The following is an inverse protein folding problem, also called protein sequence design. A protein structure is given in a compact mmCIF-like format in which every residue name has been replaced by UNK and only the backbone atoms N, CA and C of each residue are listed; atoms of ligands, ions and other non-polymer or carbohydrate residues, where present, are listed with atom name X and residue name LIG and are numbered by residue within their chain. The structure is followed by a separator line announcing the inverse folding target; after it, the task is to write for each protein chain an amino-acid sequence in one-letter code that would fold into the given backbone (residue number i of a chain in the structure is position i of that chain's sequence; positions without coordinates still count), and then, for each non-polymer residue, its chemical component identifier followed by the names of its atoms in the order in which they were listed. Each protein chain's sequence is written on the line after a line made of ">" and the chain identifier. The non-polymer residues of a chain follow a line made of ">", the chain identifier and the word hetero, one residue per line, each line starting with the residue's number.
data_IF_666446868721
#
_entry.id   IF_666446868721
#
_cell.length_a   1.000
_cell.length_b   1.000
_cell.length_c   1.000
_cell.angle_alpha   90.00
_cell.angle_beta   90.00
_cell.angle_gamma   90.00
#
_symmetry.space_group_name_H-M   'P 1'
#
loop_
_entity.id
_entity.type
_entity.pdbx_description
1 polymer ?
#
# COMPACT_ATOMS: atom_id res chain seq x y z
N UNK A 1 20.28 -20.49 21.93
CA UNK A 1 20.33 -21.29 23.21
C UNK A 1 18.35 -21.14 23.35
N UNK A 2 17.80 -20.33 22.70
CA UNK A 2 15.67 -20.40 22.95
C UNK A 2 15.32 -21.35 22.24
N UNK A 3 16.09 -22.22 21.21
CA UNK A 3 15.36 -23.23 20.55
C UNK A 3 14.89 -24.56 21.16
N UNK A 4 15.33 -24.55 22.53
CA UNK A 4 15.55 -26.23 23.06
C UNK A 4 14.36 -26.44 24.18
N UNK A 5 14.10 -25.16 25.13
CA UNK A 5 12.92 -25.27 25.75
C UNK A 5 11.58 -25.66 24.99
N UNK A 6 11.50 -27.13 25.01
CA UNK A 6 10.25 -27.89 24.59
C UNK A 6 9.03 -27.47 25.63
N UNK A 7 8.02 -26.19 25.04
CA UNK A 7 6.92 -26.71 25.71
C UNK A 7 6.22 -27.15 25.54
N UNK A 8 5.43 -28.23 27.23
CA UNK A 8 4.67 -29.23 26.65
C UNK A 8 3.78 -28.97 25.68
N UNK A 9 3.39 -30.06 24.91
CA UNK A 9 2.60 -29.83 23.63
C UNK A 9 1.09 -29.71 24.01
N UNK A 10 0.54 -28.16 23.25
CA UNK A 10 -0.62 -28.61 23.00
C UNK A 10 -0.58 -27.43 21.74
N UNK A 11 -1.60 -27.75 20.77
CA UNK A 11 -1.48 -27.50 19.73
C UNK A 11 -2.06 -25.96 19.50
N UNK A 12 -2.04 -24.90 20.58
CA UNK A 12 -2.35 -23.43 21.10
C UNK A 12 -1.17 -22.80 21.31
N UNK A 13 0.05 -22.78 21.01
CA UNK A 13 1.39 -22.99 21.09
C UNK A 13 1.30 -21.13 21.16
N UNK A 14 1.46 -20.08 21.97
CA UNK A 14 1.48 -19.27 21.85
C UNK A 14 2.85 -18.32 21.94
N UNK A 15 3.68 -19.10 21.66
CA UNK A 15 5.15 -19.14 21.39
C UNK A 15 5.73 -18.23 19.69
N UNK A 16 6.93 -17.52 20.44
CA UNK A 16 6.92 -17.40 18.91
C UNK A 16 7.43 -18.75 18.20
N UNK A 17 7.61 -18.58 16.19
CA UNK A 17 7.77 -19.41 16.06
C UNK A 17 8.89 -20.98 16.19
N UNK A 18 8.78 -21.84 16.32
CA UNK A 18 9.68 -22.95 16.32
C UNK A 18 10.87 -23.34 15.61
N UNK A 19 10.43 -23.01 14.53
CA UNK A 19 11.99 -23.59 13.22
C UNK A 19 11.93 -22.09 12.61
N UNK A 20 13.74 -21.59 12.53
CA UNK A 20 13.56 -20.91 11.72
C UNK A 20 13.13 -20.26 10.63
N UNK A 21 12.81 -18.99 9.98
CA UNK A 21 12.18 -18.78 9.08
C UNK A 21 12.11 -19.15 7.98
N UNK A 22 11.49 -19.65 6.58
CA UNK A 22 12.19 -20.65 5.61
C UNK A 22 11.03 -19.79 4.60
N UNK A 23 12.20 -19.60 3.38
CA UNK A 23 11.03 -19.02 1.83
C UNK A 23 10.00 -20.44 1.48
N UNK A 24 8.66 -19.97 1.10
CA UNK A 24 8.20 -20.81 0.55
C UNK A 24 8.51 -22.53 -0.17
N UNK A 25 9.69 -22.57 -0.78
CA UNK A 25 10.27 -23.71 -2.01
C UNK A 25 11.22 -24.16 -0.82
N UNK A 26 11.45 -23.59 -0.09
CA UNK A 26 11.94 -24.24 0.47
C UNK A 26 11.43 -25.48 1.43
N UNK A 27 10.45 -25.10 2.44
CA UNK A 27 9.04 -25.58 2.96
C UNK A 27 8.61 -26.42 2.56
N UNK A 28 8.47 -25.94 1.38
CA UNK A 28 7.94 -27.29 -0.32
C UNK A 28 8.35 -28.59 -0.32
N UNK A 29 9.57 -28.62 0.28
CA UNK A 29 11.16 -29.78 -0.20
C UNK A 29 11.08 -30.58 0.95
N UNK A 30 11.30 -29.88 2.09
CA UNK A 30 11.52 -30.34 3.31
C UNK A 30 9.81 -30.92 4.05
N UNK A 31 9.10 -30.84 3.68
CA UNK A 31 7.41 -31.11 4.22
C UNK A 31 6.78 -32.44 3.33
N UNK A 32 6.52 -33.80 4.04
CA UNK A 32 5.99 -34.36 4.29
C UNK A 32 4.57 -34.67 3.75
N UNK A 33 3.66 -33.62 4.89
CA UNK A 33 2.15 -33.33 4.77
C UNK A 33 2.41 -32.23 5.32
N UNK A 34 1.14 -31.36 4.94
CA UNK A 34 0.30 -30.49 4.32
C UNK A 34 1.62 -29.71 4.07
N UNK A 35 1.81 -29.52 3.05
CA UNK A 35 2.72 -29.41 1.88
C UNK A 35 2.40 -27.60 1.56
N UNK A 36 2.72 -26.46 1.89
CA UNK A 36 2.59 -25.35 1.01
C UNK A 36 2.24 -25.61 -0.14
N UNK A 37 1.45 -24.62 -1.06
CA UNK A 37 1.69 -24.94 -2.82
C UNK A 37 1.79 -23.32 -2.97
N UNK A 38 2.49 -23.26 -4.13
CA UNK A 38 3.07 -22.03 -4.88
C UNK A 38 2.72 -22.10 -6.12
N UNK A 39 1.48 -21.45 -6.42
CA UNK A 39 0.85 -20.88 -7.91
C UNK A 39 1.01 -19.47 -8.41
N UNK A 40 2.28 -19.40 -9.28
CA UNK A 40 2.76 -18.39 -10.02
C UNK A 40 1.80 -17.75 -10.55
N UNK A 41 2.03 -16.39 -10.94
CA UNK A 41 0.91 -15.47 -10.98
C UNK A 41 1.27 -14.67 -12.40
N UNK A 42 2.58 -13.82 -11.98
CA UNK A 42 2.88 -12.75 -12.99
C UNK A 42 4.41 -13.11 -13.10
N UNK A 43 5.28 -13.14 -14.30
CA UNK A 43 6.62 -13.19 -14.31
C UNK A 43 7.47 -12.03 -13.56
N UNK A 44 8.64 -12.28 -13.54
CA UNK A 44 9.65 -11.18 -13.44
C UNK A 44 10.00 -10.44 -14.68
N UNK A 45 9.79 -8.95 -14.74
CA UNK A 45 10.23 -8.48 -15.70
C UNK A 45 10.84 -6.99 -15.74
N UNK A 46 11.22 -6.72 -16.30
CA UNK A 46 12.13 -5.19 -16.16
C UNK A 46 10.91 -4.19 -16.32
N UNK A 47 10.85 -2.57 -15.95
CA UNK A 47 10.22 -1.65 -16.51
C UNK A 47 11.09 -0.69 -16.26
N UNK A 48 10.89 -0.09 -17.37
CA UNK A 48 12.13 1.40 -17.68
C UNK A 48 10.93 2.08 -16.99
N UNK A 49 11.93 3.30 -16.50
CA UNK A 49 10.80 4.34 -16.26
C UNK A 49 11.25 5.40 -17.63
N UNK A 50 9.63 5.60 -18.10
CA UNK A 50 9.79 6.81 -19.21
C UNK A 50 10.24 8.23 -19.40
N UNK A 51 9.62 9.05 -18.12
CA UNK A 51 10.22 10.32 -17.95
C UNK A 51 10.93 10.53 -16.82
N UNK A 52 11.71 11.52 -16.36
CA UNK A 52 12.63 11.74 -15.37
C UNK A 52 11.73 13.00 -14.51
N UNK A 53 11.84 12.65 -13.60
CA UNK A 53 11.56 13.66 -12.02
C UNK A 53 12.15 14.66 -12.89
N UNK A 54 11.21 15.74 -12.27
CA UNK A 54 12.20 17.40 -12.69
C UNK A 54 11.99 18.01 -11.50
N UNK A 55 13.12 18.53 -10.99
CA UNK A 55 13.57 19.48 -9.95
C UNK A 55 13.06 20.71 -10.19
N UNK A 56 11.65 21.30 -9.61
CA UNK A 56 11.04 22.76 -9.70
C UNK A 56 11.82 23.38 -8.34
N UNK A 57 12.80 24.29 -9.35
CA UNK A 57 12.85 25.52 -8.51
C UNK A 57 14.03 25.31 -7.23
N UNK A 58 15.07 23.54 -7.23
CA UNK A 58 15.44 22.95 -6.37
C UNK A 58 16.59 22.35 -7.04
N UNK A 59 17.82 22.08 -6.60
CA UNK A 59 18.76 21.41 -7.22
C UNK A 59 18.30 19.74 -7.88
N UNK A 60 18.54 19.00 -8.69
CA UNK A 60 18.32 17.73 -8.52
C UNK A 60 18.94 17.06 -7.43
N UNK A 61 17.85 15.65 -7.04
CA UNK A 61 18.59 15.02 -6.05
C UNK A 61 18.37 13.75 -6.41
N UNK A 62 19.60 12.75 -5.66
CA UNK A 62 19.51 11.13 -6.21
C UNK A 62 18.30 10.26 -5.83
N UNK A 63 17.52 10.95 -4.96
CA UNK A 63 16.30 9.83 -4.60
C UNK A 63 15.69 9.89 -5.62
N UNK A 64 15.64 10.33 -6.80
CA UNK A 64 14.73 10.41 -8.25
C UNK A 64 15.86 9.94 -9.60
N UNK A 65 16.94 9.74 -9.15
CA UNK A 65 17.87 9.24 -10.35
C UNK A 65 17.51 8.00 -10.46
N UNK A 66 16.40 6.75 -10.17
CA UNK A 66 16.32 5.76 -10.59
C UNK A 66 16.10 4.83 -11.90
N UNK A 67 16.80 5.05 -12.97
CA UNK A 67 16.78 4.82 -14.77
C UNK A 67 15.53 3.37 -14.63
N UNK A 68 15.58 2.32 -13.69
CA UNK A 68 14.85 0.77 -13.73
C UNK A 68 14.17 0.45 -12.33
N UNK A 69 12.83 0.07 -12.91
CA UNK A 69 12.76 -0.89 -11.53
C UNK A 69 11.92 -2.14 -12.60
N UNK A 70 12.45 -3.13 -11.45
CA UNK A 70 12.36 -4.63 -11.84
C UNK A 70 10.59 -4.77 -11.33
N UNK A 71 9.83 -5.79 -12.29
CA UNK A 71 9.20 -6.38 -11.87
C UNK A 71 8.86 -7.41 -11.04
N UNK A 72 8.64 -7.64 -9.75
CA UNK A 72 8.29 -8.40 -8.94
C UNK A 72 7.54 -9.74 -8.96
N UNK A 73 8.09 -11.23 -9.52
CA UNK A 73 7.42 -12.10 -9.83
C UNK A 73 6.17 -12.00 -8.73
N UNK A 74 4.83 -12.13 -9.08
CA UNK A 74 4.02 -12.74 -8.22
C UNK A 74 3.51 -14.06 -7.63
N UNK A 75 2.73 -14.45 -6.85
CA UNK A 75 2.06 -15.59 -6.93
C UNK A 75 1.34 -15.94 -5.93
N UNK A 76 0.26 -16.95 -5.45
CA UNK A 76 -0.34 -17.17 -4.53
C UNK A 76 0.38 -18.52 -3.73
N UNK A 77 0.24 -18.49 -2.71
CA UNK A 77 0.38 -19.36 -1.49
C UNK A 77 -0.38 -20.18 -1.38
N UNK A 78 -0.94 -21.67 -1.14
CA UNK A 78 -1.92 -22.40 -0.32
C UNK A 78 -1.67 -22.70 0.94
N UNK A 79 -1.94 -22.66 2.01
CA UNK A 79 -1.03 -22.80 2.88
C UNK A 79 -2.18 -24.12 4.66
N UNK A 80 -2.21 -25.22 3.90
CA UNK A 80 -3.02 -25.88 4.91
C UNK A 80 -2.80 -25.53 6.65
N UNK A 81 -3.82 -25.33 7.46
CA UNK A 81 -3.63 -25.36 8.80
C UNK A 81 -2.82 -24.07 9.37
N UNK A 82 -2.70 -22.83 8.06
CA UNK A 82 -2.19 -21.82 7.98
C UNK A 82 -2.39 -20.40 9.32
N UNK A 83 -1.67 -19.95 9.59
CA UNK A 83 -1.91 -19.15 10.83
C UNK A 83 -1.01 -17.71 10.51
N UNK A 84 -1.98 -16.24 10.89
CA UNK A 84 -1.75 -15.06 10.67
C UNK A 84 -1.43 -14.56 11.71
N UNK A 85 -0.34 -13.61 12.36
CA UNK A 85 -0.45 -12.76 13.22
C UNK A 85 0.33 -11.53 12.82
N UNK A 86 -0.87 -10.51 13.37
CA UNK A 86 -0.71 -9.15 13.28
C UNK A 86 0.61 -8.72 14.50
N UNK A 87 1.20 -7.19 14.40
CA UNK A 87 0.45 -5.95 13.39
C UNK A 87 0.98 -6.40 12.00
N UNK A 88 2.45 -6.41 12.07
CA UNK A 88 3.14 -6.60 11.02
C UNK A 88 3.38 -8.20 10.05
N UNK A 89 2.20 -8.56 10.12
CA UNK A 89 1.63 -9.75 9.73
C UNK A 89 2.90 -10.69 9.21
N UNK A 90 2.76 -11.45 10.01
CA UNK A 90 3.82 -13.22 10.34
C UNK A 90 2.76 -14.14 9.63
N UNK A 91 3.08 -14.47 9.17
CA UNK A 91 2.46 -15.74 8.02
C UNK A 91 3.11 -16.79 8.73
N UNK A 92 2.17 -18.38 9.55
CA UNK A 92 3.05 -19.60 9.69
C UNK A 92 2.71 -20.72 8.93
N UNK A 93 3.53 -21.50 9.14
CA UNK A 93 2.88 -22.82 8.36
C UNK A 93 1.91 -23.74 9.79
N UNK A 94 1.65 -24.67 9.49
CA UNK A 94 1.01 -25.72 10.71
C UNK A 94 2.07 -26.22 10.97
N UNK A 95 3.46 -26.42 10.78
CA UNK A 95 4.52 -26.57 11.44
C UNK A 95 5.26 -25.76 12.04
N UNK A 96 4.90 -24.48 12.40
CA UNK A 96 4.89 -23.29 13.33
C UNK A 96 6.26 -22.95 12.76
N UNK A 97 6.15 -22.22 11.47
CA UNK A 97 7.46 -21.99 10.61
C UNK A 97 7.22 -20.99 10.05
N UNK A 98 7.87 -19.80 9.96
CA UNK A 98 7.66 -18.46 9.76
C UNK A 98 8.21 -18.65 7.98
N UNK A 99 6.71 -17.92 7.42
CA UNK A 99 7.15 -18.05 5.56
C UNK A 99 7.77 -16.30 5.28
N UNK A 100 9.32 -16.36 4.92
CA UNK A 100 9.48 -15.06 4.95
C UNK A 100 9.48 -14.43 3.85
N UNK A 101 9.33 -15.02 2.66
CA UNK A 101 8.62 -14.40 1.30
C UNK A 101 7.03 -13.70 1.45
N UNK A 102 6.35 -14.09 2.43
CA UNK A 102 5.15 -13.00 2.39
C UNK A 102 4.76 -12.65 4.09
N UNK A 103 6.11 -12.75 4.92
CA UNK A 103 6.47 -12.10 6.07
C UNK A 103 7.08 -10.85 6.22
N UNK A 104 6.86 -9.84 5.31
CA UNK A 104 7.41 -8.73 5.42
C UNK A 104 7.44 -7.98 6.53
N UNK A 105 8.64 -7.65 7.46
CA UNK A 105 8.56 -6.78 8.40
C UNK A 105 9.92 -5.74 7.91
N UNK A 106 9.68 -4.40 7.56
CA UNK A 106 10.57 -3.64 7.05
C UNK A 106 11.50 -3.16 8.20
N UNK A 107 12.92 -3.54 7.87
CA UNK A 107 14.17 -3.41 8.66
C UNK A 107 14.46 -4.71 9.09
N UNK A 108 13.56 -5.34 9.64
CA UNK A 108 13.52 -6.65 10.52
C UNK A 108 13.57 -8.15 9.65
N UNK A 109 14.27 -8.31 8.99
CA UNK A 109 13.94 -9.71 8.19
C UNK A 109 14.44 -10.71 8.77
N UNK A 110 13.73 -12.01 8.41
CA UNK A 110 14.14 -13.38 9.17
C UNK A 110 13.47 -13.41 10.36
N UNK A 111 14.89 -13.70 11.46
CA UNK A 111 14.86 -13.81 12.72
C UNK A 111 14.33 -12.60 13.72
N UNK A 112 14.71 -11.36 12.66
CA UNK A 112 14.45 -10.17 13.52
C UNK A 112 12.87 -9.79 13.47
N UNK A 113 12.61 -10.28 12.50
CA UNK A 113 10.75 -10.18 12.44
C UNK A 113 10.27 -10.14 13.90
N UNK A 114 8.89 -9.07 14.07
CA UNK A 114 8.61 -9.56 15.36
C UNK A 114 7.87 -10.21 15.86
N UNK A 115 7.26 -11.90 15.26
CA UNK A 115 7.30 -12.15 15.69
C UNK A 115 8.04 -13.60 16.19
N UNK A 116 9.06 -13.46 15.78
CA UNK A 116 9.85 -14.19 16.04
C UNK A 116 11.07 -13.83 17.02
N UNK A 117 10.99 -12.85 17.42
CA UNK A 117 11.57 -11.56 18.48
C UNK A 117 10.54 -11.54 19.98
N UNK A 118 9.46 -11.99 19.97
CA UNK A 118 8.47 -11.94 21.42
C UNK A 118 8.56 -13.51 21.54
N UNK A 119 8.44 -13.15 23.19
CA UNK A 119 8.60 -14.02 24.14
C UNK A 119 7.36 -15.16 23.40
N UNK A 120 5.97 -13.93 23.38
CA UNK A 120 4.76 -14.71 23.40
C UNK A 120 4.17 -14.06 22.10
N UNK A 121 3.40 -14.85 21.40
CA UNK A 121 2.39 -14.43 20.32
C UNK A 121 0.98 -14.16 21.19
N UNK A 122 -0.26 -13.46 20.87
CA UNK A 122 -1.52 -13.50 20.94
C UNK A 122 -2.06 -14.74 21.29
N UNK A 123 -3.17 -14.93 21.92
CA UNK A 123 -3.75 -16.31 21.52
C UNK A 123 -4.45 -16.23 20.62
N UNK A 124 -4.09 -17.51 19.64
CA UNK A 124 -4.66 -18.08 18.72
C UNK A 124 -6.17 -18.11 18.53
N UNK A 125 -6.96 -17.90 17.59
CA UNK A 125 -8.23 -18.26 17.35
C UNK A 125 -8.24 -19.05 15.98
N UNK A 126 -9.13 -19.71 16.16
CA UNK A 126 -9.35 -20.98 15.26
C UNK A 126 -10.93 -20.38 14.39
N UNK A 127 -11.12 -20.60 13.21
CA UNK A 127 -12.12 -20.64 11.85
C UNK A 127 -11.88 -21.86 11.22
N UNK A 128 -13.24 -22.00 10.92
CA UNK A 128 -13.23 -22.88 10.08
C UNK A 128 -13.22 -22.37 8.67
N UNK A 129 -12.89 -22.77 7.21
CA UNK A 129 -13.05 -23.03 6.33
C UNK A 129 -11.69 -21.99 5.76
N UNK A 130 -11.72 -21.20 4.50
CA UNK A 130 -10.72 -20.84 3.84
C UNK A 130 -10.44 -19.49 4.12
N UNK A 131 -9.34 -18.94 4.19
CA UNK A 131 -9.34 -17.11 4.33
C UNK A 131 -8.19 -17.05 3.59
N UNK A 132 -8.24 -15.51 2.79
CA UNK A 132 -7.82 -14.64 1.79
C UNK A 132 -7.27 -13.52 2.52
N UNK A 133 -5.33 -13.43 2.25
CA UNK A 133 -4.46 -12.76 3.33
C UNK A 133 -4.66 -11.50 2.26
N UNK A 134 -5.30 -10.27 2.78
CA UNK A 134 -5.11 -9.01 2.45
C UNK A 134 -4.00 -8.17 3.04
N UNK A 135 -4.03 -8.63 4.42
CA UNK A 135 -3.06 -8.05 4.91
C UNK A 135 -1.47 -7.65 4.97
N UNK A 136 -0.65 -6.75 4.84
CA UNK A 136 0.79 -6.73 4.42
C UNK A 136 0.78 -5.88 5.79
N UNK A 137 2.58 -5.61 6.14
CA UNK A 137 2.81 -4.63 6.74
C UNK A 137 2.94 -3.16 5.86
N UNK A 138 2.18 -2.17 6.74
CA UNK A 138 1.83 -0.95 6.61
C UNK A 138 0.48 -0.66 5.85
N UNK A 139 -0.47 -1.64 5.58
CA UNK A 139 -1.76 -1.47 4.89
C UNK A 139 -2.64 -1.04 5.98
N UNK A 140 -2.59 -0.54 6.62
CA UNK A 140 -3.05 0.32 8.11
C UNK A 140 -3.35 1.54 6.86
N UNK A 141 -2.04 1.98 6.32
CA UNK A 141 -1.89 3.39 5.75
C UNK A 141 -2.45 3.33 4.53
N UNK A 142 -3.15 4.36 3.90
CA UNK A 142 -3.82 4.39 2.61
C UNK A 142 -2.79 4.13 1.27
N UNK A 143 -1.63 4.70 1.31
CA UNK A 143 -0.59 3.91 -0.13
C UNK A 143 -0.62 2.71 0.17
N UNK A 144 0.08 1.97 1.33
CA UNK A 144 0.50 0.62 0.98
C UNK A 144 -1.00 0.03 1.06
N UNK A 145 -2.57 0.41 1.54
CA UNK A 145 -3.09 0.01 1.13
C UNK A 145 -3.82 -0.27 -0.44
N UNK A 146 -3.53 0.10 -1.04
CA UNK A 146 -3.96 0.71 -2.52
C UNK A 146 -2.57 0.21 -3.70
N UNK A 147 -1.91 0.01 -3.00
CA UNK A 147 -0.16 -0.67 -3.51
C UNK A 147 -0.11 -1.78 -3.22
N UNK A 148 -0.08 -2.26 -1.99
CA UNK A 148 0.36 -3.27 -1.58
C UNK A 148 -0.76 -4.49 -1.42
N UNK A 149 -1.85 -4.07 -0.40
CA UNK A 149 -2.79 -4.91 -0.23
C UNK A 149 -4.21 -5.50 -1.09
N UNK A 150 -4.77 -3.85 -1.15
CA UNK A 150 -6.01 -4.44 -2.32
C UNK A 150 -5.64 -4.96 -3.30
N UNK A 151 -4.68 -4.61 -4.39
CA UNK A 151 -4.19 -5.95 -5.70
C UNK A 151 -4.14 -6.74 -5.34
N UNK A 152 -3.90 -7.80 -3.90
CA UNK A 152 -3.62 -9.30 -3.37
C UNK A 152 -4.85 -9.56 -4.10
N UNK A 153 -6.26 -9.04 -4.12
CA UNK A 153 -7.40 -9.66 -5.15
C UNK A 153 -6.92 -9.72 -6.04
N UNK A 154 -6.74 -9.30 -7.46
CA UNK A 154 -5.88 -9.60 -8.80
C UNK A 154 -4.88 -10.99 -8.65
N UNK A 155 -3.90 -11.00 -7.46
CA UNK A 155 -3.37 -12.20 -7.64
C UNK A 155 -4.14 -13.26 -7.46
N UNK A 156 -4.80 -13.18 -6.24
CA UNK A 156 -5.82 -14.54 -5.99
C UNK A 156 -6.59 -14.79 -7.10
N UNK A 157 -7.59 -13.85 -7.64
CA UNK A 157 -8.48 -14.07 -8.62
C UNK A 157 -8.14 -14.53 -10.12
N UNK A 158 -6.52 -14.27 -10.24
CA UNK A 158 -5.35 -14.73 -11.20
C UNK A 158 -5.40 -16.49 -11.15
N UNK A 159 -5.13 -16.73 -9.61
CA UNK A 159 -4.62 -17.89 -9.63
C UNK A 159 -5.96 -18.82 -9.43
N UNK A 160 -7.12 -18.55 -8.89
CA UNK A 160 -8.23 -19.16 -8.99
C UNK A 160 -9.19 -19.67 -9.71
N UNK A 161 -8.93 -18.34 -10.52
CA UNK A 161 -10.48 -17.74 -11.49
C UNK A 161 -11.23 -17.09 -10.19
N UNK A 162 -11.93 -15.84 -11.47
CA UNK A 162 -12.65 -14.83 -11.13
C UNK A 162 -13.89 -14.72 -10.22
N UNK A 163 -14.33 -16.01 -10.06
CA UNK A 163 -15.14 -16.63 -9.48
C UNK A 163 -14.65 -17.11 -8.17
N UNK A 164 -13.87 -17.37 -7.74
CA UNK A 164 -13.52 -17.95 -6.62
C UNK A 164 -13.87 -16.80 -5.45
N UNK A 165 -13.89 -17.68 -4.44
CA UNK A 165 -14.21 -16.79 -3.09
C UNK A 165 -13.82 -17.47 -1.71
N UNK A 166 -13.04 -16.74 -0.73
CA UNK A 166 -12.65 -17.61 0.19
C UNK A 166 -14.01 -17.84 1.16
N UNK A 167 -13.90 -18.18 2.37
CA UNK A 167 -14.86 -17.76 3.31
C UNK A 167 -15.00 -16.39 4.21
N UNK A 168 -13.75 -15.88 4.12
CA UNK A 168 -13.05 -15.24 4.68
C UNK A 168 -11.96 -13.78 4.07
N UNK A 169 -11.65 -13.01 4.78
CA UNK A 169 -10.60 -11.75 4.35
C UNK A 169 -10.21 -11.36 5.66
N UNK A 170 -9.11 -11.79 5.13
CA UNK A 170 -8.24 -10.88 6.71
C UNK A 170 -7.12 -9.42 6.11
N UNK A 171 -7.67 -8.41 6.23
CA UNK A 171 -7.14 -7.41 6.82
C UNK A 171 -6.20 -6.72 7.78
N UNK A 172 -5.45 -5.79 8.06
CA UNK A 172 -4.65 -5.32 9.10
C UNK A 172 -5.79 -4.57 9.76
N UNK A 173 -6.55 -3.46 9.71
CA UNK A 173 -7.54 -2.92 10.47
C UNK A 173 -8.84 -2.60 9.62
N UNK A 174 -9.86 -2.97 10.24
CA UNK A 174 -11.43 -3.00 9.53
C UNK A 174 -11.56 -1.56 9.67
N UNK A 175 -11.35 -1.06 10.82
CA UNK A 175 -11.61 0.84 11.15
C UNK A 175 -11.42 1.89 10.15
N UNK A 176 -10.46 1.71 9.26
CA UNK A 176 -9.76 2.21 8.26
C UNK A 176 -11.20 2.23 7.42
N UNK A 177 -11.74 3.79 6.95
CA UNK A 177 -12.47 4.07 5.80
C UNK A 177 -12.34 3.68 4.74
N UNK A 178 -11.29 3.93 4.64
CA UNK A 178 -10.88 3.27 3.21
C UNK A 178 -10.99 2.07 3.01
N UNK A 179 -10.40 1.16 3.71
CA UNK A 179 -10.60 -0.18 3.79
C UNK A 179 -11.99 -0.85 3.19
N UNK A 180 -12.95 -0.42 4.31
CA UNK A 180 -14.49 -0.81 4.61
C UNK A 180 -14.63 -0.53 3.34
N UNK A 181 -15.05 0.79 2.77
CA UNK A 181 -15.32 1.46 1.21
C UNK A 181 -14.69 0.71 0.22
N UNK A 182 -13.49 0.22 0.04
CA UNK A 182 -12.74 0.09 -0.67
C UNK A 182 -13.20 -1.64 -1.54
N UNK A 183 -13.69 -2.57 -0.19
CA UNK A 183 -13.68 -3.51 -0.80
C UNK A 183 -15.47 -3.90 -1.27
N UNK A 184 -16.36 -2.76 -1.14
CA UNK A 184 -17.93 -2.71 -1.33
C UNK A 184 -17.63 -3.33 -2.86
N UNK A 185 -16.96 -2.56 -4.29
CA UNK A 185 -17.02 -3.16 -5.42
C UNK A 185 -16.53 -4.72 -5.50
N UNK A 186 -16.03 -5.34 -4.83
CA UNK A 186 -15.73 -6.72 -4.78
C UNK A 186 -16.72 -7.45 -4.17
N UNK A 187 -18.30 -6.89 -3.74
CA UNK A 187 -18.93 -7.72 -2.65
C UNK A 187 -18.28 -8.52 -1.64
N UNK A 188 -17.51 -8.00 -0.90
CA UNK A 188 -17.03 -8.51 0.05
C UNK A 188 -17.35 -8.23 1.15
N UNK A 189 -18.81 -8.79 1.90
CA UNK A 189 -19.53 -8.65 2.90
C UNK A 189 -18.40 -8.08 4.58
N UNK A 190 -18.82 -6.86 5.03
CA UNK A 190 -18.02 -6.57 6.23
C UNK A 190 -18.05 -8.02 7.71
N UNK A 191 -19.24 -8.55 7.48
CA UNK A 191 -19.48 -9.71 8.24
C UNK A 191 -18.37 -10.69 7.88
N UNK A 192 -17.24 -10.68 6.91
CA UNK A 192 -16.82 -11.97 6.43
C UNK A 192 -15.24 -11.06 6.55
N UNK A 193 -15.05 -10.12 6.92
CA UNK A 193 -13.92 -9.65 7.10
C UNK A 193 -13.23 -9.74 8.51
N UNK A 194 -12.12 -10.44 8.80
CA UNK A 194 -11.44 -10.49 10.34
C UNK A 194 -10.30 -9.57 9.97
N UNK A 195 -10.48 -8.52 11.18
CA UNK A 195 -9.64 -7.55 11.73
C UNK A 195 -7.92 -7.96 12.42
N UNK A 196 -6.89 -8.09 11.65
CA UNK A 196 -5.69 -8.15 12.53
C UNK A 196 -5.50 -7.54 13.90
N UNK A 197 -6.10 -5.66 13.69
CA UNK A 197 -6.21 -5.00 14.72
C UNK A 197 -7.16 -5.24 16.08
N UNK A 198 -8.23 -6.33 15.78
CA UNK A 198 -9.11 -7.39 16.59
C UNK A 198 -8.82 -8.38 17.63
N UNK A 199 -8.44 -8.96 16.00
CA UNK A 199 -8.16 -10.78 16.20
C UNK A 199 -6.37 -10.68 15.48
N UNK A 200 -6.11 -10.67 16.64
CA UNK A 200 -4.58 -10.63 15.98
C UNK A 200 -3.68 -11.69 15.99
N UNK A 201 -4.10 -12.95 16.21
CA UNK A 201 -3.60 -13.78 15.83
C UNK A 201 -4.22 -15.49 15.46
N UNK A 202 -4.78 -15.48 14.20
CA UNK A 202 -5.89 -16.41 13.57
C UNK A 202 -5.24 -17.84 12.71
N UNK A 203 -6.00 -18.41 12.99
CA UNK A 203 -5.71 -19.77 12.14
C UNK A 203 -6.84 -20.30 11.06
N UNK A 204 -6.67 -20.94 9.86
CA UNK A 204 -7.64 -20.81 9.28
C UNK A 204 -7.45 -22.57 8.69
N UNK A 205 -8.24 -23.73 8.48
CA UNK A 205 -8.36 -25.22 7.72
C UNK A 205 -7.41 -24.84 6.29
N UNK A 206 -7.88 -23.63 5.33
CA UNK A 206 -7.12 -23.54 4.33
C UNK A 206 -6.81 -21.95 4.42
N UNK A 207 -5.38 -21.63 4.26
CA UNK A 207 -4.96 -19.69 4.01
C UNK A 207 -4.46 -19.58 2.51
N UNK A 208 -4.97 -18.99 1.94
CA UNK A 208 -3.90 -18.00 0.67
C UNK A 208 -3.64 -16.49 0.90
N UNK A 209 -2.31 -16.87 0.56
CA UNK A 209 -1.89 -15.63 1.18
C UNK A 209 -0.89 -15.29 -0.53
N UNK A 210 -1.58 -14.26 -1.21
CA UNK A 210 -1.05 -13.67 -2.57
C UNK A 210 0.62 -12.75 -1.60
N UNK A 211 1.64 -12.95 -2.74
CA UNK A 211 2.84 -12.00 -2.51
C UNK A 211 2.60 -11.03 -2.50
N UNK A 212 3.74 -9.78 -2.31
CA UNK A 212 3.78 -8.76 -2.36
C UNK A 212 3.44 -8.35 -4.06
N UNK A 213 2.80 -7.14 -4.34
CA UNK A 213 2.90 -6.71 -5.91
C UNK A 213 4.04 -6.02 -6.24
N UNK A 214 5.04 -5.64 -5.07
CA UNK A 214 6.16 -4.96 -5.56
C UNK A 214 7.52 -5.79 -4.44
N UNK A 215 8.57 -5.68 -4.86
CA UNK A 215 9.40 -6.40 -3.90
C UNK A 215 9.99 -5.70 -3.13
N UNK A 216 9.69 -4.44 -2.57
CA UNK A 216 10.41 -2.98 -1.98
C UNK A 216 9.22 -2.41 -0.91
N UNK A 217 9.38 -1.90 0.03
CA UNK A 217 9.39 -0.76 0.92
C UNK A 217 9.37 0.70 -0.48
N UNK A 218 10.23 0.26 -1.31
CA UNK A 218 10.94 1.63 -2.38
C UNK A 218 9.15 2.30 -2.86
N UNK A 219 8.23 1.79 -2.88
CA UNK A 219 6.71 2.04 -3.81
C UNK A 219 7.23 1.28 -5.52
N UNK A 220 8.14 0.52 -5.76
CA UNK A 220 7.66 0.63 -7.26
C UNK A 220 6.93 -0.34 -7.72
N UNK A 221 5.33 -0.24 -7.64
CA UNK A 221 4.32 -1.38 -8.15
C UNK A 221 4.36 -1.42 -9.21
N UNK A 222 4.02 -3.11 -10.06
CA UNK A 222 3.63 -3.03 -11.40
C UNK A 222 2.63 -2.50 -12.04
N UNK A 223 2.35 -2.29 -12.94
CA UNK A 223 1.65 -1.64 -14.02
C UNK A 223 0.64 -2.01 -14.10
N UNK A 224 0.13 -3.56 -13.84
CA UNK A 224 -1.14 -4.11 -13.52
C UNK A 224 -1.77 -3.81 -11.99
N UNK A 225 -0.97 -3.30 -11.04
CA UNK A 225 -2.01 -2.95 -10.34
C UNK A 225 -2.36 -1.30 -10.35
N UNK A 226 -1.72 -0.34 -11.36
CA UNK A 226 -3.22 0.78 -11.73
C UNK A 226 -4.36 0.21 -12.72
N UNK A 227 -4.15 -0.74 -13.16
CA UNK A 227 -4.97 -1.36 -14.35
C UNK A 227 -5.97 -2.16 -13.30
N UNK A 228 -5.50 -2.62 -12.50
CA UNK A 228 -6.62 -3.39 -11.85
C UNK A 228 -7.49 -2.07 -10.80
N UNK A 229 -7.20 -1.23 -9.96
CA UNK A 229 -7.56 -0.46 -9.09
C UNK A 229 -8.39 0.27 -10.40
N UNK A 230 -8.46 1.16 -11.52
CA UNK A 230 -8.64 1.90 -12.29
C UNK A 230 -10.11 0.85 -12.70
N UNK A 231 -9.56 -0.53 -13.12
CA UNK A 231 -10.90 -0.97 -13.96
C UNK A 231 -11.85 -1.65 -12.73
N UNK A 232 -11.40 -2.04 -11.26
CA UNK A 232 -12.23 -2.32 -10.32
C UNK A 232 -13.14 -0.89 -9.71
N UNK A 233 -12.51 0.30 -10.26
CA UNK A 233 -13.30 1.71 -9.64
C UNK A 233 -14.11 2.56 -10.98
N UNK A 234 -14.06 2.37 -11.51
CA UNK A 234 -14.46 2.26 -13.00
C UNK A 234 -15.44 2.98 -12.62
N UNK A 235 -16.84 2.58 -12.28
CA UNK A 235 -18.53 3.20 -12.69
C UNK A 235 -18.29 4.52 -11.12
N UNK A 236 -17.13 4.14 -10.18
CA UNK A 236 -17.21 5.28 -9.52
C UNK A 236 -16.48 6.24 -10.34
N UNK A 237 -15.98 6.07 -11.04
CA UNK A 237 -14.45 7.18 -11.99
C UNK A 237 -15.67 7.86 -12.57
N UNK A 238 -16.55 6.95 -13.43
CA UNK A 238 -17.77 7.72 -14.12
C UNK A 238 -18.81 8.05 -13.35
N UNK A 239 -19.27 8.50 -12.68
CA UNK A 239 -20.62 8.47 -12.00
C UNK A 239 -20.05 10.36 -11.85
N UNK A 240 -20.02 11.35 -12.67
CA UNK A 240 -19.84 12.46 -12.73
C UNK A 240 -20.70 13.66 -12.73
N UNK A 241 -21.66 13.38 -11.45
CA UNK A 241 -22.89 13.92 -11.62
C UNK A 241 -22.16 15.63 -10.59
N UNK A 242 -20.82 15.69 -10.61
CA UNK A 242 -20.54 17.16 -10.07
C UNK A 242 -19.41 17.40 -11.02
N UNK A 243 -18.77 18.32 -10.86
CA UNK A 243 -17.92 19.67 -11.64
C UNK A 243 -17.07 19.11 -10.78
N UNK A 244 -15.89 17.95 -11.05
CA UNK A 244 -14.46 18.14 -10.60
C UNK A 244 -13.37 19.18 -10.74
N UNK A 245 -12.87 19.50 -9.77
CA UNK A 245 -11.74 20.46 -10.47
C UNK A 245 -10.70 19.72 -10.87
N UNK A 246 -10.17 20.18 -12.07
CA UNK A 246 -9.07 19.78 -13.06
C UNK A 246 -7.71 19.85 -11.93
N UNK A 247 -7.93 20.85 -11.24
CA UNK A 247 -6.45 21.15 -10.09
C UNK A 247 -6.85 21.12 -9.11
N UNK A 248 -6.17 20.36 -8.52
CA UNK A 248 -6.00 19.89 -6.45
C UNK A 248 -4.93 20.37 -5.79
N UNK A 249 -4.90 21.11 -4.89
CA UNK A 249 -3.67 21.15 -3.96
C UNK A 249 -4.54 20.36 -2.51
N UNK A 250 -3.42 19.20 -2.55
CA UNK A 250 -3.60 18.15 -1.90
C UNK A 250 -2.75 18.96 0.08
N UNK A 251 -4.20 19.02 0.96
CA UNK A 251 -3.72 19.55 1.99
C UNK A 251 -3.82 18.31 3.09
N UNK A 252 -2.90 18.38 4.02
CA UNK A 252 -2.59 17.29 4.99
C UNK A 252 -3.16 18.11 6.27
N UNK A 253 -4.28 17.52 6.53
CA UNK A 253 -5.06 17.85 7.85
C UNK A 253 -4.16 16.95 9.01
N UNK A 254 -3.97 17.91 10.41
CA UNK A 254 -3.57 17.58 11.67
C UNK A 254 -2.70 16.73 12.05
N UNK A 255 -1.70 16.19 11.39
CA UNK A 255 -0.02 15.92 11.48
C UNK A 255 0.71 16.92 11.06
N UNK A 256 1.04 17.43 12.37
CA UNK A 256 1.96 19.03 12.66
C UNK A 256 3.24 18.76 12.21
N UNK A 257 3.66 17.28 12.10
CA UNK A 257 5.42 17.30 11.21
C UNK A 257 5.55 17.06 9.97
N UNK A 258 4.33 17.16 9.33
CA UNK A 258 4.54 17.09 7.29
C UNK A 258 3.32 18.00 7.05
N UNK A 259 2.81 18.87 7.91
CA UNK A 259 1.47 19.63 7.38
C UNK A 259 2.09 20.74 6.80
N UNK A 260 2.02 21.25 5.51
CA UNK A 260 2.46 22.42 5.23
C UNK A 260 1.02 23.70 5.17
N UNK A 261 1.39 24.73 6.14
CA UNK A 261 0.60 25.61 6.85
C UNK A 261 0.33 26.74 5.68
N UNK A 262 -0.73 26.02 5.16
CA UNK A 262 -1.77 27.43 3.93
C UNK A 262 -2.04 28.62 4.77
N UNK A 263 -2.00 29.85 5.32
CA UNK A 263 -2.23 30.51 5.68
C UNK A 263 -3.45 31.25 4.25
N UNK A 264 -4.42 31.91 5.08
CA UNK A 264 -5.84 32.74 4.35
C UNK A 264 -4.85 33.49 3.15
N UNK A 265 -3.87 34.07 3.53
CA UNK A 265 -3.70 34.73 1.89
C UNK A 265 -3.47 33.63 1.13
N UNK A 266 -2.65 32.72 1.46
CA UNK A 266 -2.16 31.87 0.03
C UNK A 266 -3.43 30.47 -0.30
N UNK A 267 -4.48 30.28 0.50
CA UNK A 267 -5.74 29.92 0.40
C UNK A 267 -6.56 30.71 -0.82
N UNK A 268 -6.57 31.74 -0.53
CA UNK A 268 -6.89 33.06 -1.58
C UNK A 268 -6.23 32.99 -2.78
N UNK A 269 -4.78 32.83 -2.78
CA UNK A 269 -4.10 32.49 -4.37
C UNK A 269 -4.57 31.93 -4.89
N UNK A 270 -4.71 30.42 -4.47
CA UNK A 270 -4.86 29.06 -4.61
C UNK A 270 -6.29 28.81 -5.71
N UNK A 271 -7.19 29.92 -4.86
CA UNK A 271 -8.80 29.70 -5.26
C UNK A 271 -8.76 30.36 -6.72
N UNK A 272 -8.01 31.59 -6.67
CA UNK A 272 -8.06 32.39 -7.67
C UNK A 272 -7.69 31.93 -9.10
N UNK A 273 -6.16 30.91 -8.92
CA UNK A 273 -6.23 29.97 -9.59
C UNK A 273 -6.68 28.56 -9.87
N UNK A 274 -7.74 28.89 -9.22
CA UNK A 274 -9.19 27.93 -9.72
C UNK A 274 -8.29 26.23 -8.79
N UNK A 275 -7.59 26.33 -8.23
CA UNK A 275 -6.88 25.22 -7.41
C UNK A 275 -8.06 25.06 -5.92
N UNK A 276 -8.59 24.39 -6.19
CA UNK A 276 -9.52 23.47 -4.94
C UNK A 276 -8.41 22.88 -3.70
N UNK A 277 -8.57 23.40 -2.70
CA UNK A 277 -7.90 22.57 -1.85
C UNK A 277 -9.07 21.52 -1.17
N UNK A 278 -7.97 20.47 -1.10
CA UNK A 278 -8.54 18.78 -0.89
C UNK A 278 -8.24 18.32 0.62
N UNK A 279 -8.40 17.54 1.51
CA UNK A 279 -8.52 17.08 2.42
C UNK A 279 -8.36 15.83 2.56
N UNK A 280 -8.22 14.39 1.59
CA UNK A 280 -8.47 12.93 1.19
C UNK A 280 -9.29 12.21 2.50
N UNK A 281 -8.52 12.49 3.45
CA UNK A 281 -8.83 11.64 4.64
C UNK A 281 -9.64 12.00 5.10
N UNK A 282 -10.93 13.35 5.00
CA UNK A 282 -11.90 13.74 5.20
C UNK A 282 -12.90 12.81 4.60
N UNK A 283 -12.77 12.65 2.98
CA UNK A 283 -13.78 12.02 2.26
C UNK A 283 -13.56 10.79 2.03
N UNK A 284 -15.22 10.67 1.51
CA UNK A 284 -15.40 8.95 1.37
C UNK A 284 -14.23 8.14 0.31
N UNK A 285 -13.78 7.55 0.04
CA UNK A 285 -12.97 6.77 -1.23
C UNK A 285 -13.68 7.27 -2.45
N UNK A 286 -15.27 6.54 -2.19
CA UNK A 286 -15.71 6.78 -3.75
C UNK A 286 -15.44 8.42 -4.10
N UNK A 287 -15.45 9.22 -2.78
CA UNK A 287 -15.85 10.69 -3.88
C UNK A 287 -14.16 10.73 -4.10
N UNK A 288 -13.02 10.38 -3.50
CA UNK A 288 -11.60 10.49 -3.47
C UNK A 288 -11.57 10.21 -5.31
N UNK A 289 -11.83 8.80 -5.37
CA UNK A 289 -11.79 8.00 -6.82
C UNK A 289 -12.41 9.18 -7.71
N UNK A 290 -13.68 9.87 -7.38
CA UNK A 290 -14.16 10.15 -8.64
C UNK A 290 -13.87 12.27 -8.63
N UNK A 291 -12.95 12.47 -7.53
CA UNK A 291 -12.43 13.90 -7.63
C UNK A 291 -10.89 12.93 -8.41
N UNK A 292 -10.01 12.59 -7.88
CA UNK A 292 -8.80 12.28 -9.04
C UNK A 292 -9.32 11.76 -9.52
N UNK A 293 -9.66 11.13 -10.79
CA UNK A 293 -10.43 10.76 -12.04
C UNK A 293 -10.47 11.77 -12.83
N UNK A 294 -10.71 13.07 -12.54
CA UNK A 294 -11.23 14.00 -13.52
C UNK A 294 -9.89 15.26 -12.80
N UNK A 295 -8.74 14.43 -12.06
CA UNK A 295 -7.62 15.45 -11.62
C UNK A 295 -6.62 15.65 -12.69
N UNK A 296 -5.99 16.78 -13.45
CA UNK A 296 -5.17 16.80 -14.23
C UNK A 296 -4.03 17.45 -13.70
N UNK A 297 -4.48 18.09 -12.37
CA UNK A 297 -2.97 19.04 -11.93
C UNK A 297 -3.40 18.14 -10.61
N UNK A 298 -2.21 17.85 -9.72
CA UNK A 298 -1.67 17.31 -8.10
C UNK A 298 -0.44 18.16 -7.73
N UNK A 299 -0.72 19.13 -6.59
CA UNK A 299 0.44 19.80 -5.72
C UNK A 299 -0.23 19.36 -4.23
N UNK A 300 0.89 19.54 -3.59
CA UNK A 300 1.03 19.43 -2.07
C UNK A 300 2.24 18.92 -1.73
N UNK A 301 1.96 18.94 -0.27
CA UNK A 301 3.34 18.13 0.43
C UNK A 301 3.30 16.43 0.18
N UNK A 302 4.55 15.99 0.42
CA UNK A 302 4.56 14.57 0.31
C UNK A 302 3.39 13.48 1.26
N UNK A 303 2.91 12.70 0.98
CA UNK A 303 2.10 12.05 1.72
C UNK A 303 1.11 11.30 0.85
N UNK A 304 0.17 10.40 1.78
CA UNK A 304 -0.51 9.50 1.24
C UNK A 304 -1.49 9.56 0.31
N UNK A 305 -2.18 11.18 0.29
CA UNK A 305 -2.70 11.58 -0.90
C UNK A 305 -2.59 11.45 -2.30
N UNK A 306 -1.06 11.51 -2.33
CA UNK A 306 -0.92 11.34 -3.63
C UNK A 306 -1.10 10.29 -4.86
N UNK A 307 -1.34 8.99 -3.39
CA UNK A 307 -1.50 7.87 -4.35
C UNK A 307 -2.84 7.95 -4.50
N UNK A 308 -3.62 8.38 -4.89
CA UNK A 308 -5.13 8.85 -5.28
C UNK A 308 -5.21 9.54 -7.04
N UNK A 309 -3.67 9.63 -7.02
CA UNK A 309 -3.37 9.88 -8.37
C UNK A 309 -3.38 9.21 -9.19
N UNK A 310 -3.25 7.50 -9.01
CA UNK A 310 -3.65 6.15 -9.36
C UNK A 310 -4.82 6.51 -10.78
N UNK A 311 -5.69 6.63 -9.89
CA UNK A 311 -6.69 7.40 -10.93
C UNK A 311 -7.00 8.07 -12.00
N UNK A 312 -5.92 9.23 -11.80
CA UNK A 312 -6.05 10.11 -13.12
C UNK A 312 -5.29 9.63 -14.10
N UNK A 313 -5.26 10.44 -15.28
CA UNK A 313 -5.19 10.07 -16.42
C UNK A 313 -3.87 11.30 -17.03
N UNK A 314 -2.70 10.60 -17.11
CA UNK A 314 -1.60 11.86 -17.48
C UNK A 314 -1.64 13.41 -17.01
N UNK A 315 -1.57 12.84 -15.35
CA UNK A 315 -1.44 14.44 -14.84
C UNK A 315 -0.04 15.08 -14.50
N UNK A 316 -0.40 16.49 -14.64
CA UNK A 316 0.70 16.98 -13.66
C UNK A 316 1.22 17.01 -12.11
N UNK A 317 2.00 16.47 -11.83
CA UNK A 317 2.09 16.51 -10.07
C UNK A 317 3.20 17.66 -10.24
N UNK A 318 3.05 18.31 -8.98
CA UNK A 318 4.19 18.56 -8.20
C UNK A 318 4.36 18.26 -6.76
N UNK A 319 5.31 17.22 -6.56
CA UNK A 319 5.34 17.17 -4.97
C UNK A 319 6.17 18.23 -3.94
N UNK A 320 6.10 18.36 -2.70
CA UNK A 320 6.79 19.44 -1.84
C UNK A 320 7.10 18.72 -0.83
N UNK A 321 8.78 18.43 -0.61
CA UNK A 321 9.55 17.62 0.79
C UNK A 321 9.93 18.65 1.54
N UNK A 322 10.36 18.79 2.69
CA UNK A 322 11.01 18.89 3.35
C UNK A 322 12.23 18.24 3.48
N UNK A 323 13.55 19.46 3.20
CA UNK A 323 15.10 18.72 3.21
C UNK A 323 15.68 17.49 3.64
N UNK A 324 14.86 17.39 4.99
CA UNK A 324 14.74 16.29 5.71
C UNK A 324 14.67 14.78 5.65
N UNK A 325 13.57 14.61 4.69
CA UNK A 325 12.70 13.47 4.33
C UNK A 325 11.77 13.87 2.58
N UNK A 326 13.14 12.97 2.42
CA UNK A 326 12.55 12.94 0.47
C UNK A 326 12.75 11.18 0.40
N UNK A 327 11.29 10.71 -0.79
CA UNK A 327 10.89 9.54 -0.44
C UNK A 327 10.85 9.72 -1.97
N UNK A 328 10.91 9.03 -3.27
CA UNK A 328 10.50 8.46 -4.30
C UNK A 328 8.86 8.16 -4.64
N UNK A 329 8.23 7.42 -3.56
CA UNK A 329 7.58 6.60 -3.42
C UNK A 329 6.35 7.09 -4.57
N UNK A 330 5.99 8.16 -4.82
CA UNK A 330 4.88 8.79 -5.42
C UNK A 330 5.41 9.27 -6.86
N UNK A 331 6.83 9.73 -7.03
CA UNK A 331 7.09 9.13 -8.75
C UNK A 331 7.36 7.71 -9.21
N UNK A 332 7.44 6.90 -8.32
CA UNK A 332 7.33 5.50 -8.85
C UNK A 332 5.88 5.42 -9.14
N UNK A 333 4.88 5.79 -8.56
CA UNK A 333 3.55 5.99 -8.73
C UNK A 333 3.20 6.59 -9.94
N UNK A 334 4.40 7.36 -10.35
CA UNK A 334 3.42 8.41 -11.20
C UNK A 334 3.54 8.08 -13.27
N UNK A 335 5.08 7.27 -13.16
CA UNK A 335 4.77 6.88 -14.07
C UNK A 335 4.02 5.34 -14.51
N UNK A 336 3.21 4.87 -13.61
CA UNK A 336 2.15 4.03 -13.95
C UNK A 336 0.93 4.90 -14.62
N UNK A 337 0.33 6.48 -14.30
CA UNK A 337 -0.38 6.80 -15.23
C UNK A 337 -0.12 7.96 -16.39
N UNK A 338 1.47 7.76 -16.41
CA UNK A 338 1.98 9.07 -17.45
C UNK A 338 2.22 10.04 -17.42
N UNK A 339 2.22 10.18 -15.76
CA UNK A 339 2.56 11.69 -15.11
C UNK A 339 3.60 12.20 -16.03
N UNK A 340 3.43 13.80 -16.10
CA UNK A 340 4.78 14.68 -15.51
C UNK A 340 4.88 14.64 -14.18
N UNK A 341 5.91 14.44 -13.64
CA UNK A 341 5.71 14.38 -12.23
C UNK A 341 7.49 15.42 -11.79
N UNK A 342 7.09 16.58 -10.78
CA UNK A 342 7.69 17.43 -10.58
C UNK A 342 7.64 17.70 -9.08
N UNK A 343 9.18 17.54 -8.40
CA UNK A 343 9.16 18.08 -7.37
C UNK A 343 10.25 19.20 -6.92
N UNK A 344 9.66 19.73 -5.26
CA UNK A 344 10.43 20.55 -4.90
C UNK A 344 10.82 20.03 -3.54
N UNK A 345 12.11 20.33 -3.06
CA UNK A 345 12.71 20.71 -1.71
C UNK A 345 12.91 21.76 -1.37
N UNK A 346 12.65 21.84 -0.30
CA UNK A 346 12.42 23.45 0.82
C UNK A 346 13.97 23.17 1.10
N UNK A 347 14.44 24.44 1.14
CA UNK A 347 15.77 24.60 1.99
C UNK A 347 15.87 24.91 3.31
N UNK A 348 14.73 25.93 3.42
CA UNK A 348 14.76 26.48 4.95
C UNK A 348 14.42 25.49 6.39
N UNK A 349 15.27 25.72 6.98
CA UNK A 349 14.89 24.77 8.34
C UNK A 349 13.42 25.06 9.14
N UNK A 350 12.87 25.99 8.76
CA UNK A 350 11.22 26.11 8.91
C UNK A 350 10.52 25.04 8.47
N UNK A 351 10.15 23.83 8.48
CA UNK A 351 9.34 22.78 8.06
C UNK A 351 8.17 23.39 7.92
N UNK A 352 7.88 24.81 8.30
CA UNK A 352 6.30 25.13 8.32
C UNK A 352 6.33 26.54 7.50
N UNK A 353 7.41 26.75 6.68
CA UNK A 353 7.23 27.74 6.12
C UNK A 353 6.47 27.73 4.93
N UNK A 354 5.33 28.88 4.82
CA UNK A 354 4.37 28.65 3.40
C UNK A 354 5.20 28.21 2.73
N UNK A 355 4.85 27.89 1.51
CA UNK A 355 5.29 27.86 0.45
C UNK A 355 5.73 29.21 -0.55
N UNK A 356 6.88 29.17 -0.87
CA UNK A 356 7.40 30.93 -1.32
C UNK A 356 6.26 31.22 -2.32
N UNK A 357 5.31 32.55 -2.44
CA UNK A 357 4.44 33.57 -3.58
C UNK A 357 5.17 33.17 -4.79
N UNK A 358 6.27 32.80 -4.69
CA UNK A 358 6.96 32.45 -6.27
C UNK A 358 6.51 31.15 -6.85
N UNK A 359 6.18 30.01 -6.00
CA UNK A 359 5.79 28.88 -6.37
C UNK A 359 4.22 28.92 -6.83
N UNK A 360 3.66 30.00 -6.47
CA UNK A 360 2.03 30.12 -6.90
C UNK A 360 2.04 30.67 -8.36
N UNK A 361 2.75 31.80 -8.39
CA UNK A 361 2.84 32.56 -9.57
C UNK A 361 3.58 31.58 -11.08
N UNK A 362 4.79 30.79 -10.60
CA UNK A 362 4.78 30.02 -11.84
C UNK A 362 3.86 28.55 -11.73
N UNK A 363 2.91 28.15 -10.90
CA UNK A 363 1.83 27.42 -11.29
C UNK A 363 0.61 28.33 -11.73
N UNK A 364 0.53 29.22 -11.49
CA UNK A 364 -0.03 30.14 -12.60
C UNK A 364 0.34 30.24 -13.88
N UNK A 365 1.20 29.76 -14.53
CA UNK A 365 1.99 29.82 -15.71
C UNK A 365 1.56 28.03 -16.52
N UNK A 366 1.81 27.33 -15.56
CA UNK A 366 1.49 25.93 -15.76
C UNK A 366 -0.21 25.91 -16.30
N UNK A 367 -1.11 26.26 -15.21
CA UNK A 367 -2.07 26.49 -15.39
C UNK A 367 -2.63 26.15 -17.01
N UNK A 368 -2.41 27.46 -17.11
CA UNK A 368 -2.44 28.42 -18.30
C UNK A 368 -2.16 28.12 -19.46
N UNK A 369 -1.01 27.16 -19.31
CA UNK A 369 -0.12 26.60 -20.66
C UNK A 369 -1.24 24.98 -20.61
#
# INVERSE_FOLDING_TARGET
>A
MRWAMGWPGDSTSWGPPRLPPAKMVEVARESKTEIPELIPVHPAGKIFRKKAAAPFRCKPHPAFDIPEASQTPTFLARIPRGRVVGPTVAVLTSADRMLSDVSVDWGHPGMEHFACRRFRLPRCRDFAGSALVLACTGSDTFFHWMTDALPRLAIAAHAQGAGWRPDWWIVSDSEKRFVRESLEPFGIPPTRVISLSREPHVRFEQLYVPSLPCESSSGDPSPWVAEFLRSAFQAWAEDTKSETSSCIWIDRGGDASRTYPLPPAQRRILRQLGIQVMQPETMSFRDQVRLFSGARIGIGPHGAGFANFLFSNRPLLLEIFPSNRVNACYYSLSRLVDARYHYHIETSTALLASPPQEIFEELSAWIKS
#
